data_IF_053735729367
#
_entry.id   IF_053735729367
#
_cell.length_a   1.000
_cell.length_b   1.000
_cell.length_c   1.000
_cell.angle_alpha   90.00
_cell.angle_beta   90.00
_cell.angle_gamma   90.00
#
_symmetry.space_group_name_H-M   'P 1'
#
loop_
_entity.id
_entity.type
_entity.pdbx_description
1 polymer ?
#
# COMPACT_ATOMS: atom_id res chain seq x y z
N UNK A 1 2.54 11.72 -5.82
CA UNK A 1 2.15 12.97 -4.08
C UNK A 1 2.77 10.98 -3.74
N UNK A 2 3.01 11.44 -1.97
CA UNK A 2 3.18 10.68 -1.43
C UNK A 2 4.98 9.76 -0.76
N UNK A 3 6.02 10.59 -2.01
CA UNK A 3 7.44 10.01 -2.15
C UNK A 3 7.16 8.44 -1.98
N UNK A 4 6.62 7.98 -3.28
CA UNK A 4 6.77 6.77 -3.91
C UNK A 4 8.36 6.28 -4.20
N UNK A 5 8.64 5.59 -3.76
CA UNK A 5 9.68 4.76 -4.36
C UNK A 5 9.55 3.11 -4.72
N UNK A 6 10.59 2.83 -5.64
CA UNK A 6 10.41 1.33 -6.20
C UNK A 6 11.89 0.79 -5.89
N UNK A 7 12.15 -0.24 -5.07
CA UNK A 7 13.12 -1.03 -4.74
C UNK A 7 13.41 -1.68 -6.19
N UNK A 8 14.39 -1.58 -7.09
CA UNK A 8 13.98 -2.14 -8.61
C UNK A 8 14.71 -3.56 -8.24
N UNK A 9 15.42 -4.11 -7.14
CA UNK A 9 15.65 -5.47 -6.73
C UNK A 9 14.98 -6.16 -6.13
N UNK A 10 14.11 -5.63 -5.17
CA UNK A 10 13.24 -6.98 -4.53
C UNK A 10 12.20 -6.39 -5.30
N UNK A 11 11.35 -5.73 -6.05
CA UNK A 11 10.54 -5.66 -6.58
C UNK A 11 10.34 -6.25 -7.72
N UNK A 12 11.37 -6.63 -8.73
CA UNK A 12 11.91 -7.46 -10.04
C UNK A 12 10.96 -8.78 -9.89
N UNK A 13 11.06 -9.29 -8.45
CA UNK A 13 10.51 -10.83 -8.33
C UNK A 13 9.13 -10.65 -7.86
N UNK A 14 9.15 -9.91 -6.68
CA UNK A 14 7.52 -9.06 -6.04
C UNK A 14 6.87 -8.13 -5.81
N UNK A 15 7.38 -7.57 -6.85
CA UNK A 15 5.91 -6.18 -6.90
C UNK A 15 4.53 -6.89 -7.64
N UNK A 16 4.37 -7.85 -8.87
CA UNK A 16 2.84 -8.15 -8.86
C UNK A 16 2.49 -9.30 -8.48
N UNK A 17 3.58 -10.27 -7.91
CA UNK A 17 2.89 -11.42 -6.46
C UNK A 17 2.36 -10.68 -5.36
N UNK A 18 3.22 -9.52 -4.55
CA UNK A 18 2.55 -9.15 -3.67
C UNK A 18 1.51 -8.31 -3.80
N UNK A 19 1.11 -7.23 -4.75
CA UNK A 19 0.15 -6.67 -5.04
C UNK A 19 -1.11 -7.13 -5.29
N UNK A 20 -0.81 -8.52 -6.35
CA UNK A 20 -2.04 -9.05 -6.84
C UNK A 20 -2.88 -9.78 -5.47
N UNK A 21 -1.92 -10.25 -4.63
CA UNK A 21 -3.01 -10.55 -3.49
C UNK A 21 -3.79 -9.68 -2.54
N UNK A 22 -3.57 -8.14 -2.84
CA UNK A 22 -4.32 -7.43 -2.43
C UNK A 22 -6.05 -7.30 -3.39
N UNK A 23 -7.55 -7.86 -2.64
CA UNK A 23 -8.69 -8.05 -2.95
C UNK A 23 -9.35 -6.99 -3.13
N UNK A 24 -8.73 -5.86 -2.11
CA UNK A 24 -9.88 -4.78 -1.73
C UNK A 24 -9.10 -3.72 -1.61
N UNK A 25 -9.41 -2.59 -1.43
CA UNK A 25 -8.88 -1.14 -1.32
C UNK A 25 -8.67 -1.20 0.23
N UNK A 26 -7.69 -0.28 1.07
CA UNK A 26 -7.73 0.65 2.23
C UNK A 26 -9.32 1.47 2.45
N UNK A 27 -9.43 1.91 1.90
CA UNK A 27 -10.88 2.47 2.23
C UNK A 27 -11.84 1.38 2.44
N UNK A 28 -12.07 0.18 1.44
CA UNK A 28 -12.85 -0.41 1.66
C UNK A 28 -12.85 -1.57 2.80
N UNK A 29 -11.76 -1.59 3.66
CA UNK A 29 -10.88 -2.24 4.72
C UNK A 29 -11.25 -1.45 5.29
N UNK A 30 -11.21 -0.07 6.07
CA UNK A 30 -11.66 0.87 6.85
C UNK A 30 -13.21 0.69 7.32
N UNK A 31 -13.45 0.54 6.44
CA UNK A 31 -15.25 0.16 6.53
C UNK A 31 -15.65 -1.07 7.54
N UNK A 32 -15.00 -2.42 6.76
CA UNK A 32 -14.43 -3.43 7.45
C UNK A 32 -14.15 -3.29 8.86
N UNK A 33 -13.55 -2.56 9.13
CA UNK A 33 -12.68 -2.14 10.73
C UNK A 33 -13.35 -1.05 11.69
N UNK A 34 -14.38 -0.66 10.75
CA UNK A 34 -15.27 0.25 11.51
C UNK A 34 -16.45 -0.61 12.23
N UNK A 35 -17.19 -1.58 11.56
CA UNK A 35 -17.93 -2.69 11.76
C UNK A 35 -17.83 -3.57 12.67
N UNK A 36 -15.77 -4.18 12.30
CA UNK A 36 -15.65 -4.68 13.47
C UNK A 36 -15.33 -3.98 14.83
N UNK A 37 -15.35 -2.78 14.94
CA UNK A 37 -15.14 -2.29 15.87
C UNK A 37 -16.21 -1.74 16.95
N UNK A 38 -17.86 -2.54 16.07
CA UNK A 38 -19.26 -2.18 16.45
C UNK A 38 -19.48 -3.90 17.53
N UNK A 39 -18.49 -4.62 16.64
CA UNK A 39 -18.53 -6.02 17.57
C UNK A 39 -18.15 -5.73 18.51
N UNK A 40 -18.48 -7.27 19.28
CA UNK A 40 -18.41 -7.47 21.06
C UNK A 40 -16.37 -8.19 20.91
N UNK A 41 -16.16 -9.18 19.80
CA UNK A 41 -15.09 -9.45 19.30
C UNK A 41 -14.03 -8.92 18.88
N UNK A 42 -13.56 -7.96 19.99
CA UNK A 42 -11.96 -6.68 19.41
C UNK A 42 -11.06 -7.38 19.66
N UNK A 43 -10.66 -8.77 19.36
CA UNK A 43 -9.42 -9.23 19.20
C UNK A 43 -8.59 -9.11 18.18
N UNK A 44 -6.95 -8.87 18.08
CA UNK A 44 -6.05 -9.07 17.04
C UNK A 44 -6.40 -10.42 15.52
N UNK A 45 -6.76 -11.75 16.96
CA UNK A 45 -6.70 -12.67 16.53
C UNK A 45 -8.27 -12.74 15.77
N UNK A 46 -9.39 -12.09 15.59
CA UNK A 46 -10.59 -11.82 15.48
C UNK A 46 -10.17 -11.22 14.15
N UNK A 47 -9.25 -9.83 14.10
CA UNK A 47 -9.22 -8.86 12.88
C UNK A 47 -8.36 -9.88 12.03
N UNK A 48 -7.46 -10.48 12.36
CA UNK A 48 -6.59 -11.62 11.62
C UNK A 48 -7.06 -11.67 10.19
N UNK A 49 -8.10 -12.80 10.52
CA UNK A 49 -8.93 -13.01 8.70
C UNK A 49 -8.93 -11.95 7.62
N UNK A 50 -9.25 -10.89 8.38
CA UNK A 50 -10.14 -9.59 7.40
C UNK A 50 -8.13 -9.10 6.81
N UNK A 51 -7.09 -9.20 7.36
CA UNK A 51 -5.94 -8.68 7.02
C UNK A 51 -5.28 -9.73 5.96
N UNK A 52 -5.80 -10.88 5.90
CA UNK A 52 -5.48 -12.10 5.35
C UNK A 52 -6.71 -11.99 3.82
N UNK A 53 -7.55 -11.77 3.80
CA UNK A 53 -8.57 -11.61 2.74
C UNK A 53 -8.47 -10.22 1.95
N UNK A 54 -8.60 -9.22 2.46
CA UNK A 54 -8.11 -7.89 2.26
C UNK A 54 -7.36 -7.68 1.63
N UNK A 55 -5.89 -7.97 2.53
CA UNK A 55 -4.27 -7.85 1.91
C UNK A 55 -3.67 -9.34 1.28
N UNK A 56 -3.81 -9.95 1.62
CA UNK A 56 -3.33 -11.34 1.48
C UNK A 56 -2.37 -12.01 2.68
N UNK A 57 -2.12 -11.08 3.63
CA UNK A 57 -1.49 -11.10 4.98
C UNK A 57 -1.44 -11.65 5.77
N UNK A 58 -1.18 -12.79 5.72
CA UNK A 58 -1.35 -14.25 6.64
C UNK A 58 -0.31 -14.45 7.59
N UNK A 59 -0.58 -14.85 8.70
CA UNK A 59 0.36 -15.78 9.81
C UNK A 59 0.57 -17.15 9.48
N UNK A 60 0.71 -18.11 8.95
CA UNK A 60 0.46 -19.38 9.09
C UNK A 60 1.69 -19.72 10.15
N UNK A 61 0.70 -21.33 10.32
CA UNK A 61 1.55 -21.50 11.51
C UNK A 61 3.09 -22.99 11.21
N UNK A 62 3.46 -23.21 12.04
CA UNK A 62 5.00 -23.45 11.59
C UNK A 62 4.91 -24.83 10.81
N UNK A 63 4.09 -25.46 11.09
CA UNK A 63 3.95 -26.87 10.03
C UNK A 63 3.27 -26.05 8.72
N UNK A 64 2.53 -24.93 8.32
CA UNK A 64 1.86 -24.36 7.24
C UNK A 64 2.87 -23.97 6.84
N UNK A 65 3.95 -23.39 7.06
CA UNK A 65 5.58 -22.53 6.61
C UNK A 65 6.00 -23.42 5.85
N UNK A 66 6.36 -24.33 6.72
CA UNK A 66 7.10 -25.77 6.39
C UNK A 66 6.45 -26.72 5.02
N UNK A 67 5.32 -26.33 5.43
CA UNK A 67 4.66 -27.28 4.00
C UNK A 67 4.72 -26.06 2.74
N UNK A 68 4.79 -24.88 2.53
CA UNK A 68 4.73 -23.98 1.80
C UNK A 68 6.12 -23.80 1.46
N UNK A 69 7.18 -23.62 1.94
CA UNK A 69 8.83 -24.05 1.75
C UNK A 69 8.88 -25.57 0.89
N UNK A 70 8.21 -26.31 1.32
CA UNK A 70 8.47 -27.38 0.43
C UNK A 70 7.71 -27.73 -1.05
N UNK A 71 6.91 -27.16 -0.98
CA UNK A 71 6.14 -26.60 -2.37
C UNK A 71 6.60 -25.64 -3.03
N UNK A 72 7.62 -24.64 -2.32
CA UNK A 72 7.97 -23.13 -3.19
C UNK A 72 9.44 -23.97 -3.70
N UNK A 73 9.86 -24.84 -2.90
CA UNK A 73 11.00 -25.46 -3.46
C UNK A 73 10.81 -25.90 -4.39
N UNK A 74 9.81 -26.52 -4.85
CA UNK A 74 9.28 -27.54 -5.90
C UNK A 74 8.83 -27.03 -7.14
N UNK A 75 9.14 -25.49 -6.96
CA UNK A 75 8.76 -24.74 -8.34
C UNK A 75 7.28 -24.07 -8.22
N UNK A 76 6.45 -24.30 -7.19
CA UNK A 76 5.03 -23.85 -6.59
C UNK A 76 5.07 -22.10 -6.88
N UNK A 77 5.04 -21.41 -7.68
CA UNK A 77 4.43 -20.05 -7.57
C UNK A 77 3.25 -19.56 -6.63
N UNK A 78 2.59 -20.24 -6.12
CA UNK A 78 1.56 -19.80 -5.12
C UNK A 78 2.70 -19.86 -3.95
N UNK A 79 3.10 -21.36 -3.76
CA UNK A 79 3.47 -20.90 -2.38
C UNK A 79 4.59 -20.29 -2.24
N UNK A 80 5.56 -19.99 -3.34
CA UNK A 80 6.09 -18.40 -3.26
C UNK A 80 5.66 -17.32 -3.13
N UNK A 81 4.15 -16.99 -3.57
CA UNK A 81 3.61 -15.58 -3.31
C UNK A 81 3.00 -16.05 -1.99
N UNK A 82 2.05 -17.38 -1.24
CA UNK A 82 2.08 -17.06 0.11
C UNK A 82 3.14 -16.87 1.54
N UNK A 83 4.36 -17.68 1.11
CA UNK A 83 5.75 -17.42 1.54
C UNK A 83 6.08 -15.76 1.59
N UNK A 84 5.92 -15.45 0.58
CA UNK A 84 5.86 -13.68 0.25
C UNK A 84 5.19 -12.93 1.48
N UNK A 85 4.40 -13.16 1.53
CA UNK A 85 3.30 -12.23 1.95
C UNK A 85 2.77 -12.78 4.07
N UNK A 86 3.57 -14.34 4.11
CA UNK A 86 3.67 -14.39 5.18
C UNK A 86 4.42 -13.22 6.24
N UNK A 87 3.48 -13.15 7.30
CA UNK A 87 3.77 -12.40 8.22
C UNK A 87 4.99 -12.86 8.87
N UNK A 88 6.21 -12.11 9.57
CA UNK A 88 6.85 -12.38 10.62
C UNK A 88 6.35 -12.18 11.96
N UNK A 89 7.29 -12.28 13.31
CA UNK A 89 6.35 -11.98 14.40
C UNK A 89 7.05 -10.30 14.65
N UNK A 90 7.61 -9.87 14.43
CA UNK A 90 7.87 -8.42 14.09
C UNK A 90 6.97 -7.58 13.40
N UNK A 91 6.67 -8.19 12.29
CA UNK A 91 5.40 -7.33 11.39
C UNK A 91 4.13 -7.91 12.15
N UNK A 92 3.81 -8.70 12.79
CA UNK A 92 2.77 -8.99 13.45
C UNK A 92 2.72 -7.85 14.91
N UNK A 93 3.47 -8.36 15.50
CA UNK A 93 3.98 -6.98 16.29
C UNK A 93 3.65 -5.32 16.38
N UNK A 94 4.01 -4.96 14.93
CA UNK A 94 3.70 -3.62 14.30
C UNK A 94 2.40 -3.86 14.36
N UNK A 95 1.98 -4.64 13.02
CA UNK A 95 0.49 -5.00 13.28
C UNK A 95 -0.78 -5.14 14.44
N UNK A 96 0.21 -5.65 15.88
CA UNK A 96 -0.93 -5.55 17.00
C UNK A 96 -1.02 -4.41 17.24
N UNK A 97 0.34 -3.65 17.23
CA UNK A 97 0.52 -2.02 17.73
C UNK A 97 -0.22 -1.52 17.07
N UNK A 98 -0.19 -1.06 15.75
CA UNK A 98 -1.32 -0.53 14.93
C UNK A 98 -3.32 -1.04 15.40
N UNK A 99 -3.03 -2.16 15.72
CA UNK A 99 -4.32 -2.25 15.65
C UNK A 99 -4.92 -2.22 17.33
N UNK A 100 -3.92 -2.22 18.25
CA UNK A 100 -4.79 -1.33 19.54
C UNK A 100 -4.68 0.25 19.77
N UNK A 101 -4.25 0.73 18.33
CA UNK A 101 -4.05 2.02 18.60
C UNK A 101 -5.31 2.36 17.57
N UNK A 102 -6.36 1.60 16.42
CA UNK A 102 -7.27 1.73 15.95
C UNK A 102 -8.46 1.29 16.53
N UNK A 103 -8.12 0.73 17.85
CA UNK A 103 -9.70 0.12 18.69
C UNK A 103 -9.69 1.13 19.71
N UNK A 104 -8.71 2.66 19.35
CA UNK A 104 -9.48 3.43 20.55
C UNK A 104 -10.08 4.15 20.01
N UNK A 105 -11.10 5.33 20.56
CA UNK A 105 -11.80 6.29 20.31
C UNK A 105 -10.63 7.78 19.60
N UNK A 106 -11.47 7.54 18.87
CA UNK A 106 -10.54 8.85 17.83
C UNK A 106 -9.97 9.92 18.75
N UNK A 107 -11.02 10.47 19.53
CA UNK A 107 -10.49 11.89 20.61
C UNK A 107 -9.46 11.03 21.42
N UNK A 108 -9.53 9.52 21.60
CA UNK A 108 -8.35 8.96 22.46
C UNK A 108 -7.13 9.03 21.42
N UNK A 109 -6.90 9.32 20.89
CA UNK A 109 -5.87 8.93 19.93
C UNK A 109 -5.00 9.94 19.80
N UNK A 110 -4.20 10.23 20.76
CA UNK A 110 -2.82 11.43 20.66
C UNK A 110 -2.14 11.59 19.83
N UNK A 111 -2.37 12.13 18.60
CA UNK A 111 -1.60 12.47 17.57
C UNK A 111 0.10 13.01 17.74
N UNK A 112 0.53 12.43 18.77
CA UNK A 112 2.15 13.04 18.57
C UNK A 112 3.12 12.81 17.24
N UNK A 113 3.93 13.72 17.64
CA UNK A 113 5.01 13.35 16.23
C UNK A 113 5.33 11.72 15.83
N UNK A 114 5.39 11.17 16.91
CA UNK A 114 5.74 9.67 16.52
C UNK A 114 4.56 8.87 15.95
N UNK A 115 3.42 9.31 16.77
CA UNK A 115 1.82 8.90 15.73
C UNK A 115 1.75 9.17 14.38
N UNK A 116 1.84 10.48 14.04
CA UNK A 116 2.13 10.94 12.84
C UNK A 116 3.16 10.75 11.84
N UNK A 117 4.15 10.22 12.36
CA UNK A 117 5.31 9.84 12.07
C UNK A 117 4.49 8.25 10.92
N UNK A 118 4.32 7.69 11.59
CA UNK A 118 3.64 5.87 11.26
C UNK A 118 2.74 5.77 11.20
N UNK A 119 1.72 6.78 11.17
CA UNK A 119 0.15 6.58 10.52
C UNK A 119 -0.55 7.70 9.89
N UNK A 120 0.34 9.29 10.39
CA UNK A 120 -0.35 9.99 9.55
C UNK A 120 -1.62 10.62 9.58
N UNK A 121 -2.26 10.99 8.89
CA UNK A 121 -3.60 11.58 8.63
C UNK A 121 -4.63 9.77 8.69
N UNK A 122 -4.30 9.01 8.28
CA UNK A 122 -4.83 7.46 8.26
C UNK A 122 -5.25 7.10 9.51
N UNK A 123 -5.73 5.61 9.39
CA UNK A 123 -6.66 4.79 10.06
C UNK A 123 -5.52 3.54 10.45
N UNK A 124 -4.91 3.76 11.53
CA UNK A 124 -3.82 3.02 12.04
C UNK A 124 -3.08 1.79 11.35
N UNK A 125 -4.25 0.83 11.60
CA UNK A 125 -3.98 -0.55 10.94
C UNK A 125 -4.13 -0.49 9.59
N UNK A 126 -5.16 0.28 8.75
CA UNK A 126 -5.16 -0.05 7.60
C UNK A 126 -3.80 0.76 7.32
N UNK A 127 -3.07 1.54 6.83
CA UNK A 127 -1.98 2.24 7.16
C UNK A 127 -0.56 1.45 6.99
N UNK A 128 -1.00 0.79 8.25
CA UNK A 128 0.33 -0.71 8.44
C UNK A 128 0.50 -1.47 7.96
N UNK A 129 -1.04 -2.15 7.58
CA UNK A 129 -1.00 -3.07 6.81
C UNK A 129 -1.03 -3.08 4.89
N UNK A 130 -1.15 -1.80 4.30
CA UNK A 130 -0.80 -1.07 3.01
C UNK A 130 0.68 -1.04 3.28
N UNK A 131 0.92 -0.50 3.80
CA UNK A 131 2.69 0.05 3.77
C UNK A 131 3.58 -1.56 3.90
N UNK A 132 2.77 -2.42 4.70
CA UNK A 132 3.57 -4.27 4.93
C UNK A 132 3.41 -4.88 3.78
N UNK A 133 2.45 -4.39 2.92
CA UNK A 133 2.31 -5.34 1.61
C UNK A 133 3.35 -4.43 0.87
N UNK A 134 3.02 -3.04 0.44
CA UNK A 134 4.15 -2.19 -0.59
C UNK A 134 5.44 -2.74 -0.07
N UNK A 135 6.58 -2.78 1.41
CA UNK A 135 7.23 -3.56 1.74
C UNK A 135 7.82 -4.57 1.16
N UNK A 136 6.45 -5.71 1.10
CA UNK A 136 7.10 -7.07 0.69
C UNK A 136 7.26 -6.65 -1.07
N UNK A 137 6.22 -6.00 -1.71
CA UNK A 137 6.36 -5.64 -2.75
C UNK A 137 7.50 -4.79 -3.53
N UNK A 138 8.64 -4.16 -2.44
CA UNK A 138 9.41 -3.39 -2.71
C UNK A 138 9.34 -2.15 -3.09
N UNK A 139 8.24 -1.20 -2.36
CA UNK A 139 7.38 -0.36 -2.50
C UNK A 139 7.51 0.52 -1.34
N UNK A 140 8.16 1.80 -1.29
CA UNK A 140 8.04 2.42 -0.31
C UNK A 140 8.06 3.81 -0.10
N UNK A 141 7.20 4.50 0.79
CA UNK A 141 6.86 5.77 1.17
C UNK A 141 6.84 7.07 1.94
N UNK A 142 8.35 8.13 1.51
CA UNK A 142 8.48 8.82 2.48
C UNK A 142 7.71 9.70 3.36
N UNK A 143 6.03 10.17 2.11
CA UNK A 143 5.27 11.29 2.65
C UNK A 143 3.72 10.64 3.03
N UNK A 144 3.17 11.42 3.75
CA UNK A 144 1.52 11.46 3.67
C UNK A 144 0.81 12.67 2.29
N UNK A 145 1.97 13.19 2.50
CA UNK A 145 1.76 14.68 1.37
C UNK A 145 1.94 14.21 -0.02
N UNK A 146 1.59 15.68 -0.69
CA UNK A 146 2.33 15.85 -2.08
C UNK A 146 3.94 15.61 -2.17
N UNK A 147 4.19 15.75 -3.04
CA UNK A 147 5.99 15.92 -3.45
C UNK A 147 6.02 16.54 -4.49
N UNK A 148 6.82 17.53 -4.82
CA UNK A 148 7.68 18.45 -5.91
C UNK A 148 7.99 18.28 -7.17
N UNK A 149 8.01 16.90 -7.44
CA UNK A 149 8.59 15.78 -8.57
C UNK A 149 8.06 16.69 -9.23
N UNK A 150 8.71 16.42 -10.77
CA UNK A 150 8.10 17.36 -12.07
C UNK A 150 7.31 15.79 -12.70
N UNK A 151 6.31 15.88 -13.73
CA UNK A 151 5.36 14.99 -13.85
C UNK A 151 5.77 15.15 -15.41
N UNK A 152 5.32 14.07 -15.73
CA UNK A 152 5.32 13.45 -17.14
C UNK A 152 3.84 13.70 -17.93
N UNK A 153 4.15 14.79 -19.50
CA UNK A 153 3.48 14.99 -19.90
C UNK A 153 3.17 13.83 -21.47
N UNK A 154 2.15 13.91 -21.67
CA UNK A 154 1.98 13.05 -22.76
C UNK A 154 1.08 13.51 -24.32
N UNK A 155 1.21 13.43 -25.15
CA UNK A 155 0.81 13.85 -25.77
C UNK A 155 0.95 13.67 -27.19
N UNK A 156 -0.44 13.24 -28.21
CA UNK A 156 -0.16 12.46 -29.37
C UNK A 156 -1.36 13.36 -30.45
N UNK A 157 -0.84 13.49 -31.45
CA UNK A 157 -1.42 13.80 -32.61
C UNK A 157 -1.04 15.17 -33.00
N UNK A 158 -2.03 15.91 -33.95
CA UNK A 158 -1.62 17.03 -34.29
C UNK A 158 -0.82 18.00 -33.36
N UNK A 159 0.39 18.46 -33.76
CA UNK A 159 0.94 19.69 -32.62
C UNK A 159 1.30 19.04 -31.02
N UNK A 160 1.19 17.59 -31.33
CA UNK A 160 1.84 16.85 -30.12
C UNK A 160 3.49 17.33 -29.98
N UNK A 161 4.20 17.61 -30.68
CA UNK A 161 5.58 17.67 -30.45
C UNK A 161 5.88 19.21 -29.50
N UNK A 162 4.72 20.46 -29.80
CA UNK A 162 4.90 21.67 -28.73
C UNK A 162 4.73 21.11 -27.64
N UNK A 163 4.29 19.59 -26.86
CA UNK A 163 4.46 19.41 -25.75
C UNK A 163 5.77 18.62 -25.46
N UNK A 164 6.57 18.51 -25.93
CA UNK A 164 8.36 18.24 -25.92
C UNK A 164 8.97 19.07 -24.63
N UNK A 165 9.77 18.34 -23.85
CA UNK A 165 10.60 19.42 -23.35
C UNK A 165 10.07 19.27 -21.96
N UNK A 166 10.87 20.16 -20.85
CA UNK A 166 10.37 20.52 -19.57
C UNK A 166 10.18 22.02 -19.92
N UNK A 167 8.80 22.52 -19.08
CA UNK A 167 7.94 23.80 -19.29
C UNK A 167 6.97 23.63 -17.67
N UNK A 168 6.82 25.14 -17.41
CA UNK A 168 5.81 24.98 -16.02
C UNK A 168 4.62 24.43 -16.19
N UNK A 169 3.75 24.24 -15.67
CA UNK A 169 2.11 23.92 -15.49
C UNK A 169 1.39 24.84 -16.39
N UNK A 170 1.66 25.96 -15.96
CA UNK A 170 0.84 27.10 -16.45
C UNK A 170 1.05 27.04 -18.23
N UNK A 171 2.29 26.51 -18.88
CA UNK A 171 2.41 26.67 -19.85
C UNK A 171 1.07 25.67 -21.23
N UNK A 172 0.61 24.75 -20.14
CA UNK A 172 0.28 23.49 -20.55
C UNK A 172 -1.27 24.66 -21.43
N UNK A 173 -1.95 25.11 -20.83
CA UNK A 173 -3.03 25.25 -21.68
C UNK A 173 -2.58 26.32 -22.56
N UNK A 174 -1.46 27.10 -22.55
CA UNK A 174 -1.13 28.28 -23.67
C UNK A 174 -0.55 27.21 -25.07
N UNK A 175 -0.14 25.82 -24.54
CA UNK A 175 0.40 25.09 -25.54
C UNK A 175 -0.88 24.37 -26.03
N UNK A 176 -1.98 23.78 -25.00
CA UNK A 176 -3.04 23.65 -25.61
C UNK A 176 -4.30 24.68 -26.57
N UNK A 177 -4.45 25.71 -26.60
CA UNK A 177 -5.00 26.84 -27.31
C UNK A 177 -4.06 26.85 -28.34
N UNK A 178 -3.14 26.82 -28.66
CA UNK A 178 -1.87 27.16 -29.71
C UNK A 178 -2.60 25.41 -30.85
N UNK A 179 -2.60 24.46 -30.39
CA UNK A 179 -2.90 23.51 -31.65
C UNK A 179 -4.36 23.73 -31.52
N UNK A 180 -5.47 23.94 -30.47
CA UNK A 180 -6.63 24.39 -31.23
C UNK A 180 -7.19 25.44 -31.72
N UNK A 181 -6.61 26.43 -32.18
CA UNK A 181 -6.24 27.84 -32.83
C UNK A 181 -5.93 27.88 -34.45
N UNK A 182 -4.63 26.60 -34.78
CA UNK A 182 -4.74 26.30 -36.05
C UNK A 182 -5.99 25.77 -36.94
N UNK A 183 -6.32 26.47 -36.85
CA UNK A 183 -7.21 26.56 -38.41
C UNK A 183 -6.53 26.69 -40.13
#
# INVERSE_FOLDING_TARGET
TGGMRVDAERAAANLFPALSAQRESSESFDEKLERFRKGTARTFERMAPLLAECFGLCAPSPAERAALEARAKKGDGAARTALLLALSEEELDELRTAFAQSMRAKEQRKRDRDYLRRWGPYEPLSVTATRMLNRKAGIEWSSFAHTGVDVPVFAQGAGAASFAGEYDNTDVAEKILSVLSAR
#
